data_IF_710065894867
#
_entry.id   IF_710065894867
#
_cell.length_a   1.000
_cell.length_b   1.000
_cell.length_c   1.000
_cell.angle_alpha   90.00
_cell.angle_beta   90.00
_cell.angle_gamma   90.00
#
_symmetry.space_group_name_H-M   'P 1'
#
loop_
_entity.id
_entity.type
_entity.pdbx_description
1 polymer ?
#
# COMPACT_ATOMS: atom_id res chain seq x y z
N UNK A 1 -4.27 -11.27 -9.85
CA UNK A 1 -4.34 -10.41 -10.50
C UNK A 1 -5.77 -10.79 -11.47
N UNK A 2 -6.50 -10.60 -10.81
CA UNK A 2 -8.18 -10.56 -10.79
C UNK A 2 -8.83 -9.55 -11.20
N UNK A 3 -8.79 -8.64 -10.63
CA UNK A 3 -9.82 -6.97 -10.84
C UNK A 3 -9.96 -6.33 -12.31
N UNK A 4 -9.08 -6.04 -12.88
CA UNK A 4 -8.75 -6.13 -14.33
C UNK A 4 -9.74 -6.38 -15.56
N UNK A 5 -10.54 -7.80 -15.45
CA UNK A 5 -10.65 -8.00 -16.36
C UNK A 5 -12.58 -8.09 -16.60
N UNK A 6 -12.77 -7.73 -15.54
CA UNK A 6 -14.18 -7.07 -14.96
C UNK A 6 -14.90 -6.19 -15.46
N UNK A 7 -14.35 -5.24 -15.08
CA UNK A 7 -14.28 -3.64 -15.36
C UNK A 7 -13.74 -3.05 -16.38
N UNK A 8 -14.14 -2.72 -17.35
CA UNK A 8 -13.29 -1.76 -18.91
C UNK A 8 -12.75 -0.49 -17.90
N UNK A 9 -11.62 -0.19 -18.70
CA UNK A 9 -10.46 1.10 -18.14
C UNK A 9 -10.50 1.35 -16.76
N UNK A 10 -10.31 0.20 -15.82
CA UNK A 10 -9.59 0.70 -14.29
C UNK A 10 -8.19 0.32 -14.55
N UNK A 11 -8.10 -0.67 -15.62
CA UNK A 11 -6.75 -0.69 -15.64
C UNK A 11 -5.81 0.23 -17.01
N UNK A 12 -5.07 0.77 -16.55
CA UNK A 12 -3.91 1.37 -17.68
C UNK A 12 -3.62 0.45 -18.97
N UNK A 13 -4.03 0.85 -20.19
CA UNK A 13 -3.44 -0.75 -20.96
C UNK A 13 -2.15 0.29 -21.18
N UNK A 14 -1.14 -0.67 -21.83
CA UNK A 14 0.18 -0.31 -22.22
C UNK A 14 0.40 -0.15 -23.59
N UNK A 15 1.19 0.75 -23.63
CA UNK A 15 1.48 1.02 -25.42
C UNK A 15 3.31 0.94 -25.49
N UNK A 16 3.02 0.17 -26.97
CA UNK A 16 4.26 -0.89 -27.50
C UNK A 16 5.49 0.71 -28.35
N UNK A 17 6.36 0.81 -28.68
CA UNK A 17 7.46 1.96 -29.01
C UNK A 17 6.92 2.25 -30.26
N UNK A 18 5.46 1.51 -31.11
CA UNK A 18 4.88 1.84 -32.10
C UNK A 18 3.81 2.64 -32.56
N UNK A 19 3.13 2.96 -30.60
CA UNK A 19 2.12 3.76 -30.27
C UNK A 19 0.92 2.47 -30.50
N UNK A 20 0.74 1.52 -30.37
CA UNK A 20 0.03 0.39 -30.38
C UNK A 20 -0.42 0.11 -29.07
N UNK A 21 -1.58 -0.47 -28.61
CA UNK A 21 -1.66 -1.10 -27.56
C UNK A 21 -1.26 -2.75 -27.31
N UNK A 22 -0.03 -2.75 -26.32
CA UNK A 22 0.35 -4.05 -26.63
C UNK A 22 -0.17 -5.56 -26.08
N UNK A 23 -1.23 -5.06 -25.63
CA UNK A 23 -1.96 -5.89 -24.79
C UNK A 23 -2.11 -6.05 -23.37
N UNK A 24 -1.46 -5.80 -22.68
CA UNK A 24 -1.10 -5.57 -21.54
C UNK A 24 -1.02 -4.68 -20.69
N UNK A 25 -1.44 -4.90 -19.37
CA UNK A 25 -2.32 -3.65 -18.50
C UNK A 25 -1.47 -3.40 -17.31
N UNK A 26 -1.26 -2.39 -16.80
CA UNK A 26 -0.20 -1.67 -15.51
C UNK A 26 -1.26 -1.22 -14.67
N UNK A 27 -1.11 -0.45 -13.98
CA UNK A 27 -1.83 -0.11 -12.73
C UNK A 27 -3.19 0.47 -13.07
N UNK A 28 -3.94 0.61 -11.44
CA UNK A 28 -5.19 1.40 -12.33
C UNK A 28 -4.79 2.51 -13.06
N UNK A 29 -5.88 3.21 -13.62
CA UNK A 29 -5.63 4.16 -14.62
C UNK A 29 -6.44 5.45 -13.51
N UNK A 30 -5.99 6.44 -13.20
CA UNK A 30 -6.43 7.66 -12.44
C UNK A 30 -6.74 8.49 -13.22
N UNK A 31 -6.86 8.78 -14.36
CA UNK A 31 -6.93 9.43 -15.09
C UNK A 31 -8.24 9.65 -15.82
N UNK A 32 -9.42 8.66 -15.98
CA UNK A 32 -10.26 8.32 -16.29
C UNK A 32 -11.56 8.18 -14.64
N UNK A 33 -12.95 9.45 -15.35
CA UNK A 33 -13.80 9.36 -14.45
C UNK A 33 -14.60 8.27 -13.85
N UNK A 34 -14.95 6.84 -14.74
CA UNK A 34 -14.59 5.42 -14.65
C UNK A 34 -14.30 4.81 -13.28
N UNK A 35 -13.51 4.70 -13.19
CA UNK A 35 -12.38 4.41 -12.20
C UNK A 35 -12.52 4.97 -10.73
N UNK A 36 -12.94 6.19 -10.95
CA UNK A 36 -13.63 7.13 -9.37
C UNK A 36 -15.17 6.74 -8.77
N UNK A 37 -16.04 6.27 -10.06
CA UNK A 37 -17.11 5.93 -9.93
C UNK A 37 -17.25 4.49 -9.24
N UNK A 38 -16.31 3.86 -10.09
CA UNK A 38 -16.54 2.30 -9.38
C UNK A 38 -15.88 1.90 -8.27
N UNK A 39 -14.43 2.51 -7.90
CA UNK A 39 -13.86 2.46 -6.62
C UNK A 39 -14.95 3.27 -5.89
N UNK A 40 -15.90 4.11 -5.84
CA UNK A 40 -16.56 5.21 -5.34
C UNK A 40 -17.46 4.17 -4.34
N UNK A 41 -18.18 3.15 -5.40
CA UNK A 41 -19.22 2.18 -5.08
C UNK A 41 -18.75 1.07 -4.05
N UNK A 42 -17.30 0.47 -5.22
CA UNK A 42 -16.86 -0.55 -4.18
C UNK A 42 -16.41 -0.02 -2.85
N UNK A 43 -15.86 0.66 -2.35
CA UNK A 43 -15.12 0.99 -1.23
C UNK A 43 -16.51 1.19 -0.10
N UNK A 44 -17.85 1.56 -0.72
CA UNK A 44 -18.93 1.68 0.10
C UNK A 44 -19.18 0.53 0.68
N UNK A 45 -19.42 -0.23 -0.16
CA UNK A 45 -19.59 -1.96 -0.15
C UNK A 45 -18.63 -2.37 0.91
N UNK A 46 -17.63 -2.18 0.39
CA UNK A 46 -16.18 -2.45 1.57
C UNK A 46 -16.57 -2.10 3.12
N UNK A 47 -16.98 -0.37 3.31
CA UNK A 47 -17.10 -0.19 4.32
C UNK A 47 -18.42 -0.22 4.71
N UNK A 48 -19.57 -1.02 4.14
CA UNK A 48 -21.05 -1.09 4.84
C UNK A 48 -20.59 -3.04 5.09
N UNK A 49 -19.90 -4.17 4.41
CA UNK A 49 -19.64 -5.48 4.67
C UNK A 49 -18.13 -5.13 6.34
N UNK A 50 -16.98 -4.60 6.39
CA UNK A 50 -16.70 -4.50 6.90
C UNK A 50 -16.96 -3.20 8.38
N UNK A 51 -17.24 -4.16 9.70
CA UNK A 51 -17.48 -2.86 10.44
C UNK A 51 -16.24 -2.03 11.31
N UNK A 52 -15.20 -2.83 11.17
CA UNK A 52 -13.47 -2.36 11.67
C UNK A 52 -13.60 -0.71 11.34
N UNK A 53 -13.50 -0.02 11.86
CA UNK A 53 -13.11 1.63 11.77
C UNK A 53 -11.80 1.87 10.41
N UNK A 54 -11.06 0.57 10.44
CA UNK A 54 -9.99 1.45 9.32
C UNK A 54 -10.08 0.35 8.27
N UNK A 55 -9.69 0.72 7.04
CA UNK A 55 -9.19 -0.04 6.01
C UNK A 55 -7.50 0.65 5.53
N UNK A 56 -7.14 -0.85 5.41
CA UNK A 56 -5.47 -0.88 4.61
C UNK A 56 -5.89 -0.15 3.33
N UNK A 57 -5.33 0.57 3.01
CA UNK A 57 -5.15 0.77 1.62
C UNK A 57 -4.19 0.50 0.23
N UNK A 58 -3.48 0.43 1.05
CA UNK A 58 -2.14 -0.11 0.18
C UNK A 58 -1.84 1.07 -0.14
N UNK A 59 -1.28 0.92 -1.30
CA UNK A 59 0.35 2.28 -1.59
C UNK A 59 1.32 1.57 -2.31
N UNK A 60 1.62 0.35 -2.66
CA UNK A 60 2.97 -0.30 -2.52
C UNK A 60 3.30 -0.22 -3.65
N UNK A 61 4.60 -0.29 -4.07
CA UNK A 61 4.95 -0.64 -5.65
C UNK A 61 4.38 -0.15 -6.74
N UNK A 62 3.99 0.66 -7.06
CA UNK A 62 3.61 1.16 -7.97
C UNK A 62 4.40 1.15 -9.49
N UNK A 63 4.53 0.77 -10.50
CA UNK A 63 5.11 0.97 -11.57
C UNK A 63 5.03 1.55 -13.03
N UNK A 64 5.58 3.19 -13.00
CA UNK A 64 4.99 3.93 -13.81
C UNK A 64 5.51 3.65 -15.27
N UNK A 65 5.77 2.74 -15.67
CA UNK A 65 6.20 2.29 -17.24
C UNK A 65 5.08 2.39 -17.74
N UNK A 66 3.91 1.75 -17.74
CA UNK A 66 2.56 1.72 -18.44
C UNK A 66 2.02 2.78 -17.98
N UNK A 67 1.80 3.89 -17.19
CA UNK A 67 1.59 5.36 -17.24
C UNK A 67 1.90 5.88 -17.92
N UNK A 68 3.80 6.06 -18.39
CA UNK A 68 4.64 6.83 -19.52
C UNK A 68 4.24 6.39 -20.70
N UNK A 69 4.11 5.05 -20.99
CA UNK A 69 3.69 4.19 -22.18
C UNK A 69 2.11 5.18 -23.23
N UNK A 70 1.17 5.64 -22.09
CA UNK A 70 0.15 5.74 -21.90
C UNK A 70 -0.38 6.91 -22.70
N UNK A 71 -1.06 7.28 -23.88
CA UNK A 71 -1.06 8.55 -24.35
C UNK A 71 -1.98 9.55 -23.97
N UNK A 72 -2.84 8.88 -23.55
CA UNK A 72 -3.82 9.58 -22.50
C UNK A 72 -3.63 10.13 -21.10
N UNK A 73 -3.09 9.59 -20.54
CA UNK A 73 -2.31 10.03 -18.89
C UNK A 73 -0.64 11.02 -19.60
N UNK A 74 -0.60 10.73 -20.66
CA UNK A 74 1.13 11.69 -21.17
C UNK A 74 0.04 12.88 -21.51
N UNK A 75 -1.06 13.20 -21.84
CA UNK A 75 -1.75 14.67 -22.55
C UNK A 75 -2.87 15.04 -20.75
N UNK A 76 -2.91 14.21 -20.17
CA UNK A 76 -3.83 14.42 -18.84
C UNK A 76 -2.71 15.64 -17.93
N UNK A 77 -1.44 14.48 -18.20
CA UNK A 77 -0.07 15.31 -17.53
C UNK A 77 0.31 16.47 -17.88
N UNK A 78 0.29 17.01 -19.43
CA UNK A 78 0.80 18.22 -19.78
C UNK A 78 -0.93 18.90 -19.63
N UNK A 79 -2.32 18.63 -19.69
CA UNK A 79 -2.81 19.52 -19.27
C UNK A 79 -3.24 19.70 -17.59
N UNK A 80 -2.66 19.50 -16.61
CA UNK A 80 -2.41 19.39 -15.42
C UNK A 80 -0.39 20.23 -14.99
N UNK A 81 0.17 20.44 -16.23
CA UNK A 81 1.31 20.89 -16.22
C UNK A 81 2.00 19.86 -15.40
N UNK A 82 1.90 18.59 -15.12
CA UNK A 82 2.87 17.37 -14.48
C UNK A 82 4.23 16.77 -15.23
N UNK A 83 5.12 17.05 -14.98
CA UNK A 83 6.48 16.70 -15.92
C UNK A 83 6.95 15.05 -14.89
N UNK A 84 6.56 14.61 -13.92
CA UNK A 84 7.11 13.32 -13.32
C UNK A 84 5.61 13.08 -13.01
N UNK A 85 6.14 11.00 -13.31
CA UNK A 85 5.04 10.40 -12.93
C UNK A 85 4.56 9.96 -11.45
N UNK A 86 5.21 10.54 -10.22
CA UNK A 86 4.92 10.61 -8.91
C UNK A 86 3.72 11.56 -8.89
N UNK A 87 3.21 12.43 -9.61
CA UNK A 87 2.52 13.29 -9.45
C UNK A 87 0.95 12.41 -10.18
N UNK A 88 0.85 11.27 -10.78
CA UNK A 88 0.01 10.70 -11.27
C UNK A 88 -0.45 9.82 -9.88
N UNK A 89 0.82 9.36 -9.44
CA UNK A 89 0.57 8.43 -7.94
C UNK A 89 0.26 9.37 -6.84
N UNK A 90 0.38 10.70 -6.44
CA UNK A 90 0.10 11.63 -5.80
C UNK A 90 -1.46 11.58 -5.73
N UNK A 91 -1.98 11.66 -7.25
CA UNK A 91 -3.35 12.41 -7.86
C UNK A 91 -3.73 11.41 -6.92
N UNK A 92 -3.77 9.78 -7.62
CA UNK A 92 -4.36 8.84 -7.19
C UNK A 92 -4.40 8.36 -6.01
N UNK A 93 -3.31 8.55 -5.24
CA UNK A 93 -3.63 8.40 -3.69
C UNK A 93 -4.55 9.11 -3.18
N UNK A 94 -4.33 10.45 -3.34
CA UNK A 94 -4.45 11.81 -2.73
C UNK A 94 -6.26 11.22 -2.70
N UNK A 95 -6.53 11.30 -4.06
CA UNK A 95 -7.70 10.74 -4.59
C UNK A 95 -8.97 9.46 -3.65
N UNK A 96 -7.82 9.24 -3.72
CA UNK A 96 -8.65 7.48 -3.07
C UNK A 96 -8.80 7.75 -1.80
N UNK A 97 -7.06 8.42 -0.95
CA UNK A 97 -7.99 8.86 0.68
C UNK A 97 -8.86 9.99 1.02
N UNK A 98 -9.15 10.57 0.08
CA UNK A 98 -10.03 11.64 0.21
C UNK A 98 -11.90 10.64 -0.15
N UNK A 99 -12.20 10.02 -0.98
CA UNK A 99 -12.97 9.24 -1.06
C UNK A 99 -13.37 8.09 -0.04
N UNK A 100 -12.46 7.25 0.62
CA UNK A 100 -12.42 6.43 1.78
C UNK A 100 -12.85 7.51 3.05
N UNK A 101 -11.97 8.82 3.13
CA UNK A 101 -12.47 9.61 4.14
C UNK A 101 -14.18 10.14 4.49
N UNK A 102 -14.46 10.27 3.12
CA UNK A 102 -16.06 10.55 3.16
C UNK A 102 -16.77 9.38 3.09
N UNK A 103 -16.39 8.26 3.73
CA UNK A 103 -17.02 6.83 4.14
C UNK A 103 -17.12 6.84 5.48
N UNK A 104 -16.43 7.34 6.38
CA UNK A 104 -16.03 7.48 7.78
C UNK A 104 -15.42 6.32 8.32
N UNK A 105 -14.65 5.76 7.46
CA UNK A 105 -13.41 5.26 8.19
C UNK A 105 -11.75 5.71 8.22
N UNK A 106 -11.17 5.07 8.83
CA UNK A 106 -9.67 5.88 8.61
C UNK A 106 -8.90 4.75 8.44
N UNK A 107 -7.59 5.14 7.57
CA UNK A 107 -6.88 4.01 6.95
C UNK A 107 -5.49 3.87 7.20
N UNK A 108 -5.06 2.78 6.67
CA UNK A 108 -3.95 2.42 6.95
C UNK A 108 -3.49 2.16 5.49
N UNK A 109 -2.21 2.89 5.59
CA UNK A 109 -1.29 2.92 4.33
C UNK A 109 0.25 2.41 4.40
N UNK A 110 1.02 2.18 3.41
CA UNK A 110 2.23 1.96 3.37
C UNK A 110 2.95 2.92 3.70
N UNK A 111 4.17 3.01 3.97
CA UNK A 111 5.35 3.93 4.16
C UNK A 111 5.12 5.04 3.09
N UNK A 112 5.22 4.46 2.04
CA UNK A 112 4.98 5.13 0.78
C UNK A 112 4.46 6.54 0.81
N UNK A 113 3.50 6.47 0.93
CA UNK A 113 2.33 7.89 1.34
C UNK A 113 3.34 8.68 2.24
N UNK A 114 3.50 8.26 3.25
CA UNK A 114 4.45 8.68 4.08
C UNK A 114 5.73 9.93 3.61
N UNK A 115 6.41 8.83 2.81
CA UNK A 115 7.46 9.16 2.29
C UNK A 115 7.63 10.10 1.04
N UNK A 116 6.63 9.90 0.31
CA UNK A 116 6.26 10.58 -0.90
C UNK A 116 5.82 12.09 -0.20
N UNK A 117 5.44 12.40 1.28
CA UNK A 117 5.21 13.59 1.57
C UNK A 117 3.41 14.21 1.15
N UNK A 118 2.62 13.17 1.21
CA UNK A 118 1.50 13.35 1.19
C UNK A 118 0.57 13.72 2.00
N UNK A 119 -0.13 14.48 2.00
CA UNK A 119 -1.25 15.02 3.58
C UNK A 119 -1.96 13.83 3.72
N UNK A 120 -1.83 13.42 4.54
CA UNK A 120 -2.73 12.09 5.34
C UNK A 120 -4.13 12.76 6.36
N UNK A 121 -4.78 12.01 7.29
CA UNK A 121 -5.43 12.42 7.78
C UNK A 121 -4.65 12.24 9.19
N UNK A 122 -4.90 12.84 10.58
CA UNK A 122 -4.38 13.29 11.86
C UNK A 122 -4.19 11.78 12.44
N UNK A 123 -5.27 10.59 11.81
CA UNK A 123 -5.26 9.66 12.66
C UNK A 123 -5.10 8.68 11.77
N UNK A 124 -4.29 8.68 10.41
CA UNK A 124 -3.44 7.99 9.82
C UNK A 124 -3.04 6.94 10.50
N UNK A 125 -2.48 5.64 10.07
CA UNK A 125 -1.69 4.56 10.13
C UNK A 125 -1.13 4.50 9.62
N UNK A 126 0.66 4.38 9.54
CA UNK A 126 1.66 4.71 8.71
C UNK A 126 2.08 2.82 8.78
N UNK A 127 1.99 1.87 8.01
CA UNK A 127 2.74 0.91 8.39
C UNK A 127 4.37 0.61 7.57
N UNK A 128 5.28 0.48 8.59
CA UNK A 128 6.91 0.91 7.90
C UNK A 128 7.18 -0.58 7.71
N UNK A 129 7.92 -1.16 6.28
CA UNK A 129 7.86 -2.39 6.10
C UNK A 129 9.21 -2.20 5.07
N UNK A 130 10.02 -0.86 5.22
CA UNK A 130 11.18 -1.31 4.40
C UNK A 130 12.53 -0.70 5.32
N UNK A 131 13.43 -1.34 4.69
CA UNK A 131 14.74 -1.48 5.89
C UNK A 131 15.01 -0.28 6.13
N UNK A 132 15.65 -0.14 7.25
CA UNK A 132 16.18 1.33 8.40
C UNK A 132 14.73 1.95 8.74
N UNK A 133 14.08 1.21 9.46
CA UNK A 133 12.72 1.15 9.96
C UNK A 133 12.48 1.89 11.34
N UNK A 134 14.10 2.11 12.08
CA UNK A 134 13.99 2.44 12.80
C UNK A 134 13.72 4.30 12.75
N UNK A 135 14.65 4.61 11.69
CA UNK A 135 14.40 6.04 11.56
C UNK A 135 13.26 6.37 10.76
N UNK A 136 12.51 5.77 9.89
CA UNK A 136 11.21 5.84 9.53
C UNK A 136 10.13 5.52 10.43
N UNK A 137 10.50 4.85 11.47
CA UNK A 137 9.05 4.66 12.68
C UNK A 137 9.34 6.35 13.39
N UNK A 138 10.71 6.62 14.08
CA UNK A 138 11.23 8.01 14.48
C UNK A 138 9.90 9.50 14.00
N UNK A 139 10.47 9.26 12.24
CA UNK A 139 9.81 10.65 11.53
C UNK A 139 7.92 10.22 11.59
N UNK A 140 7.71 9.28 11.46
CA UNK A 140 6.06 9.19 11.52
C UNK A 140 5.72 9.39 12.97
N UNK A 141 6.32 9.03 14.19
CA UNK A 141 6.21 9.37 15.27
C UNK A 141 6.15 10.64 15.84
N UNK A 142 7.00 11.37 15.04
CA UNK A 142 7.65 12.65 15.66
C UNK A 142 6.57 13.76 14.51
N UNK A 143 6.13 13.10 13.25
CA UNK A 143 4.81 14.17 13.00
C UNK A 143 3.60 13.54 13.20
N UNK A 144 3.57 13.35 14.39
CA UNK A 144 1.98 12.76 15.49
C UNK A 144 1.20 11.62 14.93
N UNK A 145 1.66 11.04 13.45
CA UNK A 145 0.74 9.82 12.97
C UNK A 145 0.98 8.37 14.25
N UNK A 146 0.02 7.83 13.95
CA UNK A 146 0.44 6.19 14.19
C UNK A 146 1.22 5.38 13.91
N UNK A 147 1.89 4.44 14.29
CA UNK A 147 2.93 3.75 13.55
C UNK A 147 2.72 2.12 13.56
N UNK A 148 2.88 1.52 12.67
CA UNK A 148 2.60 -0.25 12.99
C UNK A 148 4.34 -0.41 12.19
N UNK A 149 4.68 -1.28 12.76
CA UNK A 149 6.10 -1.90 12.33
C UNK A 149 5.92 -3.27 11.71
N UNK A 150 6.45 -3.38 10.75
CA UNK A 150 6.45 -4.33 9.50
C UNK A 150 7.44 -5.22 9.06
N UNK A 151 8.45 -4.53 9.05
CA UNK A 151 9.95 -4.84 8.40
C UNK A 151 10.51 -6.13 9.35
N UNK A 152 10.41 -6.16 10.43
CA UNK A 152 10.90 -7.06 11.14
C UNK A 152 10.72 -8.59 10.98
N UNK A 153 9.12 -8.72 10.55
CA UNK A 153 8.54 -9.68 10.39
C UNK A 153 8.00 -10.31 9.02
N UNK A 154 8.68 -10.25 8.20
CA UNK A 154 8.10 -10.82 6.45
C UNK A 154 8.85 -12.42 7.01
N UNK A 155 7.41 -13.32 7.43
CA UNK A 155 7.52 -14.46 7.62
C UNK A 155 7.92 -15.53 5.94
N UNK A 156 7.58 -14.82 5.10
CA UNK A 156 7.88 -15.21 3.37
C UNK A 156 9.31 -15.45 3.31
N UNK A 157 10.18 -14.86 4.26
CA UNK A 157 12.04 -15.00 3.97
C UNK A 157 12.12 -15.81 5.00
N UNK A 158 12.51 -16.87 3.88
CA UNK A 158 12.60 -18.11 5.11
C UNK A 158 13.98 -18.51 5.02
N UNK A 159 14.16 -18.61 6.02
CA UNK A 159 16.33 -19.01 6.21
C UNK A 159 16.20 -20.29 6.90
N UNK A 160 17.50 -20.93 6.36
CA UNK A 160 17.41 -22.08 7.03
C UNK A 160 18.19 -22.01 8.70
N UNK A 161 17.29 -23.22 9.40
CA UNK A 161 17.54 -22.64 11.14
C UNK A 161 16.38 -22.35 12.08
N UNK A 162 17.30 -21.93 13.14
CA UNK A 162 16.04 -21.49 14.05
C UNK A 162 15.89 -19.99 13.82
N UNK A 163 14.94 -19.41 12.90
CA UNK A 163 14.67 -18.45 12.46
C UNK A 163 13.61 -17.41 12.80
N UNK A 164 12.80 -18.30 14.02
CA UNK A 164 12.60 -17.46 15.00
C UNK A 164 12.73 -16.26 15.93
N UNK A 165 14.55 -16.63 16.04
CA UNK A 165 15.38 -15.85 16.90
C UNK A 165 15.30 -14.67 16.59
N UNK A 166 15.59 -14.45 15.53
CA UNK A 166 15.74 -12.75 14.50
C UNK A 166 14.01 -11.71 14.70
N UNK A 167 12.89 -12.88 14.66
CA UNK A 167 12.11 -12.47 14.65
C UNK A 167 11.04 -11.59 15.98
N UNK A 168 12.04 -12.33 17.17
CA UNK A 168 11.69 -12.14 18.57
C UNK A 168 12.82 -11.72 19.22
N UNK A 169 14.13 -10.97 18.56
CA UNK A 169 14.52 -10.39 18.95
C UNK A 169 14.38 -8.81 18.56
N UNK A 170 13.41 -8.64 17.29
CA UNK A 170 13.04 -7.42 17.19
C UNK A 170 11.99 -6.54 17.98
N UNK A 171 13.19 -5.71 18.98
CA UNK A 171 12.23 -4.81 19.69
C UNK A 171 11.93 -3.60 18.74
N UNK A 172 10.25 -3.31 18.76
CA UNK A 172 9.59 -2.10 17.86
C UNK A 172 9.40 -0.75 18.55
N UNK A 173 9.97 -1.03 19.83
CA UNK A 173 10.59 0.62 20.44
C UNK A 173 12.15 0.75 20.63
N UNK A 174 12.88 0.06 19.78
CA UNK A 174 14.09 0.58 19.94
C UNK A 174 14.44 1.43 18.79
N UNK A 175 13.99 2.83 18.40
CA UNK A 175 13.93 3.60 18.37
C UNK A 175 14.04 5.15 19.06
N UNK A 176 14.83 5.73 19.08
CA UNK A 176 14.67 7.31 20.35
C UNK A 176 13.35 7.97 19.80
N UNK A 177 12.28 7.76 20.25
CA UNK A 177 11.20 8.22 20.24
C UNK A 177 11.08 8.92 21.40
N UNK A 178 10.74 10.36 21.14
CA UNK A 178 10.56 11.67 22.17
C UNK A 178 9.09 11.45 22.45
N UNK A 179 8.31 11.10 22.59
CA UNK A 179 7.50 10.52 22.85
C UNK A 179 6.35 9.32 23.18
N UNK A 180 6.08 9.22 24.84
CA UNK A 180 5.71 8.21 24.65
C UNK A 180 4.18 8.17 23.62
N UNK A 181 3.87 6.47 22.97
CA UNK A 181 2.80 6.39 22.19
C UNK A 181 2.56 4.98 21.94
N UNK A 182 1.30 4.78 21.62
CA UNK A 182 0.75 3.42 22.07
C UNK A 182 0.88 2.84 20.39
N UNK A 183 1.69 2.10 20.35
CA UNK A 183 2.63 1.50 19.35
C UNK A 183 2.16 -0.28 19.17
N UNK A 184 1.15 -0.12 18.10
CA UNK A 184 0.83 -1.65 17.99
C UNK A 184 1.72 -2.18 16.85
N UNK A 185 1.73 -3.44 17.23
CA UNK A 185 2.45 -5.07 16.73
C UNK A 185 1.44 -5.13 15.51
N UNK A 186 2.30 -5.11 13.99
CA UNK A 186 1.36 -5.97 13.09
C UNK A 186 2.25 -7.33 12.87
N UNK A 187 2.14 -8.35 12.50
CA UNK A 187 2.94 -9.82 11.92
C UNK A 187 2.44 -9.63 10.36
N UNK A 188 3.18 -8.75 9.71
CA UNK A 188 3.04 -9.24 8.21
C UNK A 188 3.38 -10.66 7.47
N UNK A 189 2.41 -11.54 7.17
CA UNK A 189 2.15 -12.94 6.44
C UNK A 189 2.05 -12.12 4.83
N UNK A 190 2.86 -11.66 3.85
CA UNK A 190 2.57 -11.41 2.75
C UNK A 190 2.27 -13.11 1.53
N UNK A 191 0.81 -12.95 1.12
CA UNK A 191 0.71 -14.26 0.89
C UNK A 191 0.89 -14.76 -0.82
N UNK A 192 2.17 -14.06 -1.00
CA UNK A 192 2.10 -14.48 -2.81
C UNK A 192 3.11 -15.94 -2.62
N UNK A 193 3.54 -16.36 -2.03
CA UNK A 193 4.44 -17.69 -1.85
C UNK A 193 4.34 -18.51 -1.18
N UNK A 194 2.75 -18.90 -0.02
CA UNK A 194 2.37 -20.54 0.68
C UNK A 194 1.44 -20.68 0.05
N UNK A 195 1.50 -22.02 -0.95
CA UNK A 195 0.89 -22.73 -1.45
C UNK A 195 -0.16 -23.39 -0.05
N UNK A 196 -1.36 -23.05 -0.72
CA UNK A 196 -2.38 -23.36 0.37
C UNK A 196 -2.62 -24.69 1.05
N UNK A 197 -3.16 -24.05 2.39
CA UNK A 197 -3.56 -25.10 3.68
C UNK A 197 -2.54 -25.47 3.92
N UNK A 198 -1.40 -26.39 3.94
CA UNK A 198 -0.62 -27.39 4.57
C UNK A 198 1.03 -26.41 5.38
N UNK A 199 1.40 -25.39 5.11
CA UNK A 199 2.22 -24.60 5.30
C UNK A 199 1.49 -23.21 6.37
N UNK A 200 0.45 -22.86 6.23
CA UNK A 200 0.26 -21.88 6.97
C UNK A 200 0.27 -22.19 8.45
N UNK A 201 -0.11 -23.16 8.74
CA UNK A 201 -0.07 -23.40 9.84
C UNK A 201 1.35 -23.77 11.00
N UNK A 202 2.25 -24.22 10.22
CA UNK A 202 3.72 -24.83 10.38
C UNK A 202 4.33 -23.26 10.21
N UNK A 203 3.99 -22.43 9.33
CA UNK A 203 4.78 -21.21 9.95
C UNK A 203 4.44 -19.60 10.68
N UNK A 204 2.71 -19.95 11.00
CA UNK A 204 2.29 -19.52 11.81
C UNK A 204 1.80 -19.66 13.33
N UNK A 205 2.17 -21.09 13.63
CA UNK A 205 1.89 -21.74 14.51
C UNK A 205 2.89 -21.86 15.45
N UNK A 206 2.90 -21.85 16.87
CA UNK A 206 4.47 -22.08 17.85
C UNK A 206 4.79 -23.59 17.40
N UNK A 207 6.34 -23.76 17.08
CA UNK A 207 6.94 -24.79 16.54
C UNK A 207 6.84 -25.55 18.17
N UNK A 208 6.32 -26.62 18.10
CA UNK A 208 5.97 -27.69 19.09
C UNK A 208 7.62 -27.70 19.71
N UNK A 209 8.31 -27.85 20.69
CA UNK A 209 9.41 -28.01 21.86
C UNK A 209 9.66 -29.02 21.23
#
# INVERSE_FOLDING_TARGET
>A
KLGGRGIPELLTACYDSSGKPDGTYGPINPVVNTTWEYLGTFFKEVAGVFPDPYLHLGGDEVSFSCWESNPVIQQWMKDHGYTDYSKVEQYHETTLLDLVARLNKQYIVWQEIFDNGLEVLPNTVIDVWKKGWEDEMKRVTASGLHAILSTCWYLNDISYGADWTKYYQCDPQNFNAGVQQTLTKDVCTYYQAIPLRKKLHSSIGPYNT
#
